data_IF_923740479430
#
_entry.id   IF_923740479430
#
_cell.length_a   1.000
_cell.length_b   1.000
_cell.length_c   1.000
_cell.angle_alpha   90.00
_cell.angle_beta   90.00
_cell.angle_gamma   90.00
#
_symmetry.space_group_name_H-M   'P 1'
#
loop_
_entity.id
_entity.type
_entity.pdbx_description
1 polymer ?
#
# COMPACT_ATOMS: atom_id res chain seq x y z
N UNK A 1 -23.49 -92.42 -7.63
CA UNK A 1 -22.27 -91.35 -7.82
C UNK A 1 -23.06 -90.42 -8.33
N UNK A 2 -23.38 -88.91 -7.90
CA UNK A 2 -23.63 -88.15 -8.25
C UNK A 2 -23.65 -86.32 -7.19
N UNK A 3 -23.27 -86.37 -6.31
CA UNK A 3 -23.84 -85.38 -5.60
C UNK A 3 -22.15 -84.34 -5.49
N UNK A 4 -21.22 -84.67 -6.37
CA UNK A 4 -20.29 -83.66 -6.31
C UNK A 4 -20.40 -82.41 -7.94
N UNK A 5 -21.73 -82.53 -8.08
CA UNK A 5 -21.75 -81.79 -9.58
C UNK A 5 -22.74 -80.26 -9.59
N UNK A 6 -23.27 -80.03 -7.81
CA UNK A 6 -23.84 -78.94 -7.61
C UNK A 6 -22.80 -77.73 -6.62
N UNK A 7 -21.99 -78.62 -6.07
CA UNK A 7 -20.99 -78.02 -5.03
C UNK A 7 -20.09 -76.96 -6.19
N UNK A 8 -19.40 -77.81 -6.98
CA UNK A 8 -18.39 -77.27 -8.07
C UNK A 8 -19.22 -75.76 -8.42
N UNK A 9 -20.79 -76.36 -9.13
CA UNK A 9 -21.29 -74.98 -9.98
C UNK A 9 -21.36 -73.98 -8.67
N UNK A 10 -21.44 -73.83 -7.39
CA UNK A 10 -21.89 -73.03 -6.28
C UNK A 10 -20.68 -72.20 -6.00
N UNK A 11 -19.43 -72.85 -6.27
CA UNK A 11 -18.29 -72.80 -5.98
C UNK A 11 -17.61 -71.51 -7.25
N UNK A 12 -17.59 -72.17 -7.78
CA UNK A 12 -17.49 -71.09 -9.36
C UNK A 12 -18.46 -69.69 -9.58
N UNK A 13 -19.76 -69.74 -9.39
CA UNK A 13 -20.30 -68.81 -8.52
C UNK A 13 -20.03 -67.80 -8.14
N UNK A 14 -19.48 -68.36 -6.86
CA UNK A 14 -19.01 -67.35 -5.78
C UNK A 14 -17.24 -67.13 -6.23
N UNK A 15 -16.39 -67.24 -6.54
CA UNK A 15 -15.24 -67.24 -7.55
C UNK A 15 -15.74 -65.96 -8.53
N UNK A 16 -16.43 -65.95 -9.26
CA UNK A 16 -16.79 -65.14 -10.32
C UNK A 16 -17.69 -63.73 -9.35
N UNK A 17 -18.82 -63.76 -8.61
CA UNK A 17 -19.27 -62.71 -7.92
C UNK A 17 -17.75 -62.25 -7.38
N UNK A 18 -16.98 -62.72 -6.57
CA UNK A 18 -15.64 -62.20 -5.95
C UNK A 18 -14.58 -61.41 -6.79
N UNK A 19 -14.74 -62.17 -8.14
CA UNK A 19 -13.54 -61.50 -8.96
C UNK A 19 -15.05 -60.17 -9.71
N UNK A 20 -15.83 -60.20 -9.76
CA UNK A 20 -16.49 -59.23 -10.37
C UNK A 20 -16.70 -57.84 -9.49
N UNK A 21 -16.49 -58.32 -8.27
CA UNK A 21 -16.46 -57.11 -6.69
C UNK A 21 -15.25 -56.63 -7.57
N UNK A 22 -14.18 -57.01 -7.06
CA UNK A 22 -12.71 -56.60 -7.15
C UNK A 22 -12.61 -56.16 -8.81
N UNK A 23 -13.23 -56.37 -9.78
CA UNK A 23 -12.85 -55.95 -11.12
C UNK A 23 -14.02 -54.79 -10.81
N UNK A 24 -14.80 -54.50 -10.59
CA UNK A 24 -15.56 -53.40 -10.47
C UNK A 24 -14.81 -52.68 -9.41
N UNK A 25 -14.18 -52.88 -8.35
CA UNK A 25 -13.63 -51.69 -7.24
C UNK A 25 -12.61 -51.19 -7.97
N UNK A 26 -11.77 -51.82 -8.94
CA UNK A 26 -10.57 -51.84 -9.63
C UNK A 26 -11.06 -50.60 -10.85
N UNK A 27 -11.66 -50.88 -11.57
CA UNK A 27 -12.12 -50.10 -12.49
C UNK A 27 -13.04 -48.85 -11.80
N UNK A 28 -13.42 -48.56 -10.89
CA UNK A 28 -13.96 -46.96 -10.05
C UNK A 28 -12.09 -46.47 -9.72
N UNK A 29 -11.88 -47.17 -8.84
CA UNK A 29 -10.37 -46.95 -8.55
C UNK A 29 -9.33 -46.05 -10.07
N UNK A 30 -9.33 -46.85 -11.05
CA UNK A 30 -8.80 -46.58 -12.02
C UNK A 30 -8.74 -45.15 -12.47
N UNK A 31 -10.57 -45.21 -12.68
CA UNK A 31 -11.26 -44.20 -12.96
C UNK A 31 -11.25 -42.70 -12.13
N UNK A 32 -10.74 -42.59 -10.77
CA UNK A 32 -11.20 -41.72 -10.12
C UNK A 32 -9.33 -41.15 -9.92
N UNK A 33 -8.48 -42.05 -9.87
CA UNK A 33 -6.96 -42.16 -10.04
C UNK A 33 -6.30 -41.07 -11.53
N UNK A 34 -7.94 -42.00 -12.75
CA UNK A 34 -7.43 -40.73 -14.21
C UNK A 34 -8.16 -39.62 -13.50
N UNK A 35 -8.95 -39.35 -12.81
CA UNK A 35 -9.81 -38.12 -12.88
C UNK A 35 -8.81 -37.04 -11.79
N UNK A 36 -8.14 -37.82 -11.06
CA UNK A 36 -7.27 -37.11 -10.03
C UNK A 36 -6.00 -36.87 -11.24
N UNK A 37 -5.25 -37.76 -12.12
CA UNK A 37 -4.44 -37.18 -13.17
C UNK A 37 -4.42 -36.06 -13.67
N UNK A 38 -5.47 -35.84 -14.46
CA UNK A 38 -5.81 -34.74 -15.39
C UNK A 38 -6.06 -33.40 -14.48
N UNK A 39 -6.92 -33.53 -13.45
CA UNK A 39 -6.75 -32.28 -12.70
C UNK A 39 -5.73 -31.26 -12.03
N UNK A 40 -5.14 -32.48 -11.91
CA UNK A 40 -3.74 -31.99 -11.50
C UNK A 40 -2.92 -30.72 -12.76
N UNK A 41 -2.91 -31.21 -13.84
CA UNK A 41 -2.54 -30.80 -14.99
C UNK A 41 -3.38 -29.30 -15.02
N UNK A 42 -4.93 -29.23 -15.47
CA UNK A 42 -5.14 -28.62 -15.46
C UNK A 42 -5.28 -27.71 -14.00
N UNK A 43 -4.61 -27.82 -12.96
CA UNK A 43 -4.62 -26.82 -11.75
C UNK A 43 -3.40 -26.30 -12.75
N UNK A 44 -1.95 -27.11 -12.69
CA UNK A 44 -0.72 -26.23 -12.84
C UNK A 44 -0.98 -25.53 -13.90
N UNK A 45 -1.99 -25.86 -15.44
CA UNK A 45 -2.14 -24.91 -16.36
C UNK A 45 -2.81 -23.70 -15.81
N UNK A 46 -4.25 -23.70 -15.05
CA UNK A 46 -4.53 -22.15 -14.36
C UNK A 46 -3.28 -21.79 -13.53
N UNK A 47 -2.69 -22.25 -12.92
CA UNK A 47 -1.33 -21.45 -12.23
C UNK A 47 -0.75 -21.21 -12.95
N UNK A 48 -0.33 -21.70 -13.72
CA UNK A 48 0.22 -21.19 -15.01
C UNK A 48 0.02 -19.66 -15.28
N UNK A 49 -1.02 -19.69 -16.02
CA UNK A 49 -2.42 -19.10 -16.97
C UNK A 49 -2.50 -17.36 -15.79
N UNK A 50 -2.55 -17.93 -14.45
CA UNK A 50 -2.79 -16.88 -13.51
C UNK A 50 -1.10 -16.09 -13.34
N UNK A 51 -0.56 -16.95 -13.31
CA UNK A 51 1.39 -15.70 -13.65
C UNK A 51 1.48 -15.75 -14.78
N UNK A 52 1.34 -15.77 -15.75
CA UNK A 52 1.22 -15.25 -17.38
C UNK A 52 0.48 -13.59 -17.06
N UNK A 53 -1.14 -13.74 -16.80
CA UNK A 53 -1.34 -12.36 -16.39
C UNK A 53 -0.73 -11.72 -16.04
N UNK A 54 0.18 -11.99 -14.48
CA UNK A 54 0.78 -11.33 -13.87
C UNK A 54 2.00 -10.67 -13.92
N UNK A 55 2.78 -11.42 -14.84
CA UNK A 55 3.79 -10.98 -15.34
C UNK A 55 3.43 -9.89 -16.53
N UNK A 56 2.17 -10.25 -17.61
CA UNK A 56 1.94 -8.73 -18.54
C UNK A 56 1.64 -7.62 -17.80
N UNK A 57 1.23 -7.82 -16.70
CA UNK A 57 1.11 -6.72 -15.77
C UNK A 57 2.11 -5.95 -15.25
N UNK A 58 3.13 -6.69 -14.97
CA UNK A 58 4.23 -6.14 -14.95
C UNK A 58 4.91 -5.32 -16.16
N UNK A 59 5.05 -5.58 -17.13
CA UNK A 59 5.22 -5.25 -18.52
C UNK A 59 4.53 -4.26 -18.67
N UNK A 60 3.41 -4.27 -18.67
CA UNK A 60 2.20 -3.49 -19.16
C UNK A 60 2.50 -2.03 -17.90
N UNK A 61 2.75 -2.03 -16.87
CA UNK A 61 3.22 -1.35 -16.05
C UNK A 61 4.72 -0.34 -16.60
N UNK A 62 5.90 -1.53 -16.89
CA UNK A 62 7.09 -0.58 -16.98
C UNK A 62 7.27 -0.43 -18.20
N UNK A 63 6.06 -0.48 -19.02
CA UNK A 63 6.74 0.08 -20.80
C UNK A 63 5.90 1.18 -20.58
N UNK A 64 4.65 1.43 -19.25
CA UNK A 64 4.48 2.68 -19.64
C UNK A 64 5.21 4.01 -18.95
N UNK A 65 6.05 2.98 -17.82
CA UNK A 65 7.10 4.18 -17.61
C UNK A 65 8.00 4.60 -17.91
N UNK A 66 8.56 3.44 -18.69
CA UNK A 66 9.22 4.01 -20.27
C UNK A 66 8.96 4.95 -21.11
N UNK A 67 7.37 5.08 -21.33
CA UNK A 67 6.82 6.03 -22.43
C UNK A 67 6.79 7.38 -21.47
N UNK A 68 7.38 7.44 -20.45
CA UNK A 68 7.13 8.91 -19.55
C UNK A 68 5.92 9.20 -18.61
N UNK A 69 5.04 7.69 -18.22
CA UNK A 69 3.80 7.93 -17.60
C UNK A 69 4.22 8.66 -16.13
N UNK A 70 3.57 9.46 -15.92
CA UNK A 70 3.88 10.29 -14.76
C UNK A 70 2.63 10.44 -13.29
N UNK A 71 1.95 9.52 -14.10
CA UNK A 71 0.74 9.34 -12.52
C UNK A 71 0.14 7.91 -13.02
N UNK A 72 -0.40 7.12 -12.29
CA UNK A 72 -1.40 6.15 -11.85
C UNK A 72 -3.11 6.37 -11.80
N UNK A 73 -3.61 5.80 -13.06
CA UNK A 73 -5.07 6.16 -12.78
C UNK A 73 -5.86 4.79 -12.87
N UNK A 74 -7.32 5.03 -12.64
CA UNK A 74 -7.89 3.78 -12.52
C UNK A 74 -8.39 3.06 -13.99
N UNK A 75 -7.87 4.03 -14.88
CA UNK A 75 -8.46 3.14 -16.19
C UNK A 75 -6.82 3.19 -17.38
N UNK A 76 -5.93 3.00 -16.66
CA UNK A 76 -4.74 2.70 -17.21
C UNK A 76 -5.58 1.26 -17.48
N UNK A 77 -4.45 0.45 -18.91
CA UNK A 77 -4.84 -0.66 -19.28
C UNK A 77 -3.93 -1.72 -18.43
N UNK A 78 -3.26 -1.48 -17.47
CA UNK A 78 -2.19 -2.14 -16.78
C UNK A 78 -3.07 -2.61 -15.57
N UNK A 79 -4.29 -1.75 -15.26
CA UNK A 79 -5.37 -1.72 -14.66
C UNK A 79 -6.16 -3.22 -14.32
N UNK A 80 -6.78 -3.25 -15.49
CA UNK A 80 -7.83 -4.25 -15.49
C UNK A 80 -7.66 -5.09 -16.94
N UNK A 81 -7.41 -6.31 -17.54
CA UNK A 81 -7.37 -6.64 -18.66
C UNK A 81 -7.53 -8.45 -18.82
N UNK A 82 -8.14 -8.94 -19.55
CA UNK A 82 -8.07 -10.36 -19.91
C UNK A 82 -7.42 -10.85 -21.19
N UNK A 83 -6.87 -12.07 -21.08
CA UNK A 83 -6.04 -12.41 -22.31
C UNK A 83 -6.62 -12.49 -23.81
N UNK A 84 -8.08 -12.30 -23.52
CA UNK A 84 -8.88 -11.85 -25.01
C UNK A 84 -8.74 -10.22 -25.11
N UNK A 85 -8.52 -9.33 -23.99
CA UNK A 85 -8.45 -8.04 -24.37
C UNK A 85 -7.31 -7.68 -25.38
N UNK A 86 -6.01 -8.55 -25.31
CA UNK A 86 -4.75 -8.48 -25.34
C UNK A 86 -4.62 -9.42 -26.96
N UNK A 87 -5.30 -9.48 -27.12
CA UNK A 87 -5.19 -11.10 -28.29
C UNK A 87 -4.00 -11.63 -28.29
N UNK A 88 -3.88 -12.59 -26.53
CA UNK A 88 -2.92 -12.95 -26.81
C UNK A 88 -3.48 -14.46 -26.10
N UNK A 89 -3.55 -15.42 -27.02
CA UNK A 89 -3.87 -16.92 -28.11
C UNK A 89 -2.94 -17.78 -27.08
N UNK A 90 -3.21 -18.40 -25.95
CA UNK A 90 -2.98 -19.64 -24.50
C UNK A 90 -3.70 -20.47 -25.40
N UNK A 91 -2.72 -21.94 -25.59
CA UNK A 91 -3.43 -22.93 -26.39
C UNK A 91 -4.65 -23.49 -25.47
N UNK A 92 -5.02 -23.54 -24.36
CA UNK A 92 -6.71 -23.84 -23.95
C UNK A 92 -6.74 -23.42 -22.71
N UNK A 93 -6.86 -22.21 -22.41
CA UNK A 93 -7.10 -21.42 -21.20
C UNK A 93 -6.87 -19.92 -21.50
N UNK A 94 -7.80 -19.53 -20.36
CA UNK A 94 -7.68 -17.85 -20.29
C UNK A 94 -7.35 -17.57 -18.77
N UNK A 95 -6.55 -15.81 -18.87
CA UNK A 95 -6.24 -15.41 -18.02
C UNK A 95 -7.25 -13.67 -17.63
N UNK A 96 -7.11 -13.71 -16.39
CA UNK A 96 -7.66 -11.97 -16.24
C UNK A 96 -7.23 -11.36 -15.28
N UNK A 97 -7.25 -10.40 -15.01
CA UNK A 97 -6.08 -9.53 -14.28
C UNK A 97 -7.06 -8.31 -13.41
N UNK A 98 -7.10 -8.24 -12.86
CA UNK A 98 -7.29 -6.83 -11.39
C UNK A 98 -6.42 -6.42 -10.78
N UNK A 99 -6.01 -4.71 -11.43
CA UNK A 99 -5.57 -4.48 -9.98
C UNK A 99 -5.77 -3.18 -9.46
N UNK A 100 -5.71 -2.86 -8.06
CA UNK A 100 -6.12 -2.29 -7.24
C UNK A 100 -5.07 -1.10 -6.65
N UNK A 101 -4.81 0.04 -6.86
CA UNK A 101 -3.89 0.92 -6.17
C UNK A 101 -3.84 1.04 -5.06
N UNK A 102 -2.85 0.63 -3.95
CA UNK A 102 -3.17 0.81 -2.27
C UNK A 102 -3.00 2.04 -1.86
N UNK A 103 -2.22 3.40 -2.80
CA UNK A 103 -2.62 4.94 -2.74
C UNK A 103 -3.84 4.90 -3.08
N UNK A 104 -4.56 4.45 -3.49
CA UNK A 104 -5.93 4.96 -3.53
C UNK A 104 -6.72 4.81 -2.50
N UNK A 105 -6.39 4.45 -1.29
CA UNK A 105 -6.82 3.88 -0.11
C UNK A 105 -6.48 4.76 1.23
N UNK A 106 -7.00 5.04 2.07
CA UNK A 106 -6.74 5.65 3.46
C UNK A 106 -5.78 4.94 4.26
N UNK A 107 -4.50 5.27 4.25
CA UNK A 107 -3.48 4.41 5.29
C UNK A 107 -3.92 4.56 6.53
N UNK A 108 -4.41 3.36 7.37
CA UNK A 108 -4.52 2.79 8.47
C UNK A 108 -3.72 3.35 10.04
N UNK A 109 -2.63 3.46 8.89
CA UNK A 109 -1.52 3.37 10.04
C UNK A 109 -1.09 5.06 10.20
N UNK A 110 -1.40 5.70 9.13
CA UNK A 110 -1.41 7.49 8.98
C UNK A 110 -2.56 8.34 9.04
N UNK A 111 -3.73 7.66 9.05
CA UNK A 111 -4.91 8.39 8.66
C UNK A 111 -4.66 9.03 10.70
N UNK A 112 -5.63 10.37 10.09
CA UNK A 112 -5.80 10.94 11.86
C UNK A 112 -7.29 10.41 12.34
N UNK A 113 -7.43 10.56 13.59
CA UNK A 113 -8.91 10.15 13.97
C UNK A 113 -10.06 10.60 13.01
N UNK A 114 -10.11 12.06 13.11
CA UNK A 114 -11.33 12.48 12.07
C UNK A 114 -11.55 11.84 10.75
N UNK A 115 -10.10 11.55 10.19
CA UNK A 115 -10.46 10.59 8.85
C UNK A 115 -11.14 9.50 9.02
N UNK A 116 -10.77 8.44 10.18
CA UNK A 116 -11.09 7.25 10.38
C UNK A 116 -12.70 7.14 10.34
N UNK A 117 -13.02 8.48 11.35
CA UNK A 117 -14.59 8.65 11.33
C UNK A 117 -15.42 9.28 10.41
N UNK A 118 -15.00 9.63 9.79
CA UNK A 118 -15.46 10.37 8.51
C UNK A 118 -15.52 9.67 7.60
N UNK A 119 -14.74 8.26 7.21
CA UNK A 119 -14.44 7.12 6.22
C UNK A 119 -15.78 6.24 6.53
N UNK A 120 -16.05 5.55 8.44
CA UNK A 120 -16.51 4.52 8.97
C UNK A 120 -17.63 5.01 9.94
N UNK A 121 -18.05 6.20 9.89
CA UNK A 121 -19.09 6.97 10.29
C UNK A 121 -19.42 6.34 12.43
N UNK A 122 -17.89 5.84 13.06
CA UNK A 122 -18.27 5.76 14.31
C UNK A 122 -17.10 5.52 15.16
N UNK A 123 -17.54 6.89 16.10
CA UNK A 123 -16.62 7.44 16.52
C UNK A 123 -15.53 6.65 17.53
N UNK A 124 -16.59 5.39 17.81
CA UNK A 124 -15.70 4.64 18.88
C UNK A 124 -14.61 3.34 18.11
N UNK A 125 -15.03 2.91 17.19
CA UNK A 125 -14.51 2.29 15.18
C UNK A 125 -13.33 3.26 15.64
N UNK A 126 -13.34 4.54 15.13
CA UNK A 126 -12.09 5.24 14.88
C UNK A 126 -11.37 5.00 16.23
N UNK A 127 -11.40 5.42 17.47
CA UNK A 127 -10.92 5.89 18.60
C UNK A 127 -10.14 4.49 18.81
N UNK A 128 -10.69 3.44 18.54
CA UNK A 128 -10.61 2.06 18.66
C UNK A 128 -9.00 1.35 17.73
N UNK A 129 -9.31 1.45 16.65
CA UNK A 129 -8.21 1.95 15.83
C UNK A 129 -7.00 2.92 16.13
N UNK A 130 -7.43 3.52 16.85
CA UNK A 130 -5.75 4.38 17.27
C UNK A 130 -5.28 4.08 18.25
N UNK A 131 -6.39 3.90 19.43
CA UNK A 131 -6.13 2.94 20.19
C UNK A 131 -4.80 1.53 20.03
N UNK A 132 -5.69 0.82 18.95
CA UNK A 132 -4.59 -0.50 18.96
C UNK A 132 -3.49 -0.22 18.21
N UNK A 133 -3.38 1.01 17.40
CA UNK A 133 -2.04 0.98 16.40
C UNK A 133 -0.47 2.00 17.64
N UNK A 134 -1.46 2.79 18.54
CA UNK A 134 -0.46 3.76 19.54
C UNK A 134 0.76 3.12 20.19
N UNK A 135 1.46 3.66 20.79
CA UNK A 135 2.57 3.22 21.39
C UNK A 135 2.40 2.69 22.84
N UNK A 136 0.81 3.24 23.30
CA UNK A 136 1.09 2.99 25.36
C UNK A 136 -0.10 2.33 25.56
N UNK A 137 -1.27 1.92 26.41
CA UNK A 137 -2.09 1.28 26.82
C UNK A 137 -3.04 2.27 27.59
N UNK A 138 -2.73 3.92 27.00
CA UNK A 138 -3.65 4.17 28.03
C UNK A 138 -5.25 4.90 26.78
N UNK A 139 -6.43 4.32 27.47
CA UNK A 139 -7.38 3.93 26.62
C UNK A 139 -8.23 5.22 26.32
N UNK A 140 -8.62 5.57 25.32
CA UNK A 140 -9.39 6.90 24.44
C UNK A 140 -10.57 6.83 24.95
N UNK A 141 -11.07 8.27 24.78
CA UNK A 141 -13.04 7.90 25.20
C UNK A 141 -13.49 7.04 23.96
N UNK A 142 -13.86 6.47 23.95
CA UNK A 142 -14.49 5.42 23.08
C UNK A 142 -13.52 3.90 22.81
N UNK A 143 -12.53 4.38 22.96
CA UNK A 143 -11.50 3.39 22.49
C UNK A 143 -11.54 2.04 23.10
N UNK A 144 -9.81 1.31 22.64
CA UNK A 144 -9.89 0.20 23.75
C UNK A 144 -8.41 -0.42 23.49
N UNK A 145 -7.91 -0.60 24.18
CA UNK A 145 -6.65 -1.13 24.59
C UNK A 145 -6.30 -2.57 25.07
N UNK A 146 -5.14 -2.80 25.56
CA UNK A 146 -5.38 -4.35 25.91
C UNK A 146 -5.57 -4.95 27.26
N UNK A 147 -6.03 -4.29 28.49
CA UNK A 147 -6.77 -4.11 29.04
C UNK A 147 -8.58 -4.83 28.79
N UNK A 148 -8.70 -4.10 27.52
CA UNK A 148 -10.07 -4.37 26.86
C UNK A 148 -10.06 -6.02 26.47
N UNK A 149 -8.75 -6.27 25.45
CA UNK A 149 -8.81 -7.80 24.62
C UNK A 149 -8.26 -8.53 25.66
N UNK A 150 -7.76 -8.02 26.81
CA UNK A 150 -7.26 -9.46 27.47
C UNK A 150 -8.60 -10.30 28.18
N UNK A 151 -9.55 -9.59 28.10
CA UNK A 151 -10.62 -10.33 29.09
C UNK A 151 -12.04 -10.75 27.68
N UNK A 152 -11.41 -10.79 26.51
CA UNK A 152 -11.80 -11.27 25.76
C UNK A 152 -11.78 -13.34 25.63
N UNK A 153 -12.24 -13.66 24.31
CA UNK A 153 -11.99 -15.40 24.56
C UNK A 153 -11.84 -15.81 23.04
N UNK A 154 -10.64 -16.17 22.30
CA UNK A 154 -9.20 -16.34 23.61
C UNK A 154 -8.85 -15.31 23.98
N UNK A 155 -8.00 -14.79 24.73
CA UNK A 155 -7.54 -13.22 25.03
C UNK A 155 -5.97 -13.02 24.42
N UNK A 156 -6.17 -11.99 24.06
CA UNK A 156 -5.23 -11.02 23.53
C UNK A 156 -4.87 -9.95 23.64
N UNK A 157 -3.90 -9.28 23.12
CA UNK A 157 -3.84 -7.70 23.46
C UNK A 157 -3.41 -7.01 22.87
N UNK A 158 -4.07 -5.38 22.35
CA UNK A 158 -3.95 -4.35 21.20
C UNK A 158 -2.47 -4.37 20.78
N UNK A 159 -1.96 -4.42 19.75
CA UNK A 159 -0.75 -4.21 18.84
C UNK A 159 0.01 -3.41 19.48
N UNK A 160 -0.02 -2.33 19.81
CA UNK A 160 0.36 -1.23 20.26
C UNK A 160 1.41 -0.33 19.05
N UNK A 161 0.90 -0.59 17.87
CA UNK A 161 1.82 -0.64 17.05
C UNK A 161 1.11 -0.35 15.52
N UNK A 162 1.94 -0.10 14.47
CA UNK A 162 1.48 -0.16 12.87
C UNK A 162 0.74 -1.80 12.71
N UNK A 163 -0.57 -1.78 12.04
CA UNK A 163 -1.15 -2.52 11.45
C UNK A 163 -0.18 -3.27 10.38
N UNK A 164 0.09 -4.55 10.46
CA UNK A 164 0.52 -4.98 9.67
C UNK A 164 0.26 -5.90 8.26
N UNK A 165 -1.28 -5.97 8.58
CA UNK A 165 -1.90 -6.50 7.14
C UNK A 165 -3.38 -5.72 7.75
N UNK A 166 -4.33 -5.77 6.86
CA UNK A 166 -5.86 -4.78 6.79
C UNK A 166 -6.58 -6.25 7.46
N UNK A 167 -6.30 -7.58 7.20
CA UNK A 167 -7.13 -8.41 7.90
C UNK A 167 -7.24 -8.12 9.38
N UNK A 168 -6.35 -7.60 10.14
CA UNK A 168 -6.11 -7.34 11.56
C UNK A 168 -6.89 -6.86 12.10
N UNK A 169 -7.65 -5.52 11.08
CA UNK A 169 -8.58 -5.27 11.96
C UNK A 169 -10.08 -5.59 12.29
N UNK A 170 -9.95 -6.99 11.98
CA UNK A 170 -11.08 -7.63 12.52
C UNK A 170 -10.57 -8.18 13.87
N UNK A 171 -9.86 -8.15 15.03
CA UNK A 171 -9.66 -7.90 16.06
C UNK A 171 -9.45 -6.86 16.80
N UNK A 172 -10.10 -5.65 15.96
CA UNK A 172 -10.16 -4.29 16.63
C UNK A 172 -11.82 -4.18 16.87
N UNK A 173 -11.95 -3.42 18.31
CA UNK A 173 -13.08 -3.15 19.09
C UNK A 173 -14.40 -2.60 18.02
N UNK A 174 -15.72 -3.08 17.47
CA UNK A 174 -16.49 -2.48 17.02
C UNK A 174 -15.94 -2.94 15.68
N UNK A 175 -15.25 -3.52 14.72
CA UNK A 175 -14.92 -3.89 13.44
C UNK A 175 -15.52 -5.33 13.30
N UNK A 176 -16.68 -5.43 12.63
CA UNK A 176 -17.37 -6.42 12.43
C UNK A 176 -17.37 -7.48 10.95
N UNK A 177 -17.40 -8.28 10.84
CA UNK A 177 -16.65 -9.32 9.70
C UNK A 177 -17.74 -8.38 7.95
N UNK A 178 -18.82 -7.88 8.06
CA UNK A 178 -19.89 -7.44 7.09
C UNK A 178 -18.80 -5.52 7.42
N UNK A 179 -18.76 -5.02 7.82
CA UNK A 179 -17.79 -3.69 7.75
C UNK A 179 -16.73 -4.05 7.13
N UNK A 180 -15.86 -5.28 7.88
CA UNK A 180 -14.46 -5.35 6.83
C UNK A 180 -14.12 -5.70 5.75
N UNK A 181 -15.30 -6.62 5.34
CA UNK A 181 -15.00 -7.39 4.49
C UNK A 181 -15.97 -7.28 3.13
N UNK A 182 -17.45 -6.60 3.77
CA UNK A 182 -18.81 -6.03 2.95
C UNK A 182 -19.50 -7.53 3.12
N UNK A 183 -20.72 -7.63 3.00
CA UNK A 183 -21.59 -8.11 3.12
C UNK A 183 -21.48 -9.71 1.76
N UNK A 184 -21.94 -10.99 2.72
CA UNK A 184 -21.86 -12.23 2.29
C UNK A 184 -22.41 -12.22 1.21
N UNK A 185 -22.26 -13.25 -0.18
CA UNK A 185 -22.49 -13.35 -1.74
C UNK A 185 -23.90 -13.37 -1.65
N UNK A 186 -24.31 -14.19 -1.10
CA UNK A 186 -25.77 -14.98 -0.50
C UNK A 186 -26.89 -13.42 -0.80
N UNK A 187 -26.12 -12.48 -0.03
CA UNK A 187 -26.88 -10.45 -0.05
C UNK A 187 -26.83 -10.14 -0.87
N UNK A 188 -25.92 -10.00 -2.29
CA UNK A 188 -25.65 -9.10 -2.77
C UNK A 188 -26.75 -9.38 -4.10
N UNK A 189 -27.74 -10.00 -3.89
CA UNK A 189 -29.08 -10.48 -5.03
C UNK A 189 -29.86 -9.08 -4.59
N UNK A 190 -30.05 -8.43 -3.76
CA UNK A 190 -30.63 -7.66 -2.99
C UNK A 190 -30.39 -5.87 -3.26
N UNK A 191 -28.97 -6.11 -2.86
CA UNK A 191 -28.01 -4.29 -3.32
C UNK A 191 -27.58 -3.81 -4.08
N UNK A 192 -27.61 -2.69 -4.44
CA UNK A 192 -26.76 -2.25 -5.67
C UNK A 192 -25.24 -2.36 -5.35
N UNK A 193 -24.59 -2.80 -6.45
CA UNK A 193 -23.16 -2.60 -6.50
C UNK A 193 -22.07 -1.27 -5.78
N UNK A 194 -22.63 -0.37 -5.80
CA UNK A 194 -22.36 0.72 -5.22
C UNK A 194 -22.41 1.00 -3.68
N UNK A 195 -22.79 0.47 -2.72
CA UNK A 195 -23.49 -0.15 -1.67
C UNK A 195 -22.88 -1.02 -1.05
N UNK A 196 -21.41 -1.88 -1.74
CA UNK A 196 -20.81 -3.03 -1.31
C UNK A 196 -19.62 -2.81 -1.08
N UNK A 197 -18.95 -1.94 -0.41
CA UNK A 197 -17.27 -2.12 -0.23
C UNK A 197 -17.40 -2.02 1.26
N UNK A 198 -16.18 -3.05 1.55
CA UNK A 198 -15.77 -3.38 3.40
C UNK A 198 -14.75 -2.61 3.12
N UNK A 199 -14.63 -2.08 4.34
CA UNK A 199 -13.15 -1.29 4.68
C UNK A 199 -12.15 -2.03 4.07
N UNK A 200 -12.03 -3.18 3.22
CA UNK A 200 -10.34 -3.87 2.87
C UNK A 200 -10.25 -3.27 1.75
N UNK A 201 -11.58 -2.71 0.69
CA UNK A 201 -11.15 -1.82 -0.16
C UNK A 201 -11.08 -0.30 0.17
N UNK A 202 -11.42 -0.04 0.87
CA UNK A 202 -11.12 1.94 1.21
C UNK A 202 -10.22 1.86 2.25
N UNK A 203 -9.33 0.87 3.05
CA UNK A 203 -8.32 1.51 3.51
C UNK A 203 -7.26 0.49 3.32
N UNK A 204 -6.17 0.79 3.67
CA UNK A 204 -4.61 0.28 3.26
C UNK A 204 -3.54 0.16 4.67
N UNK A 205 -2.65 -0.83 4.58
CA UNK A 205 -1.46 -0.58 6.03
C UNK A 205 -0.53 0.35 5.32
N UNK A 206 -0.39 0.12 3.99
CA UNK A 206 1.13 0.67 3.23
C UNK A 206 0.55 1.82 1.68
N UNK A 207 1.07 2.83 2.04
CA UNK A 207 0.78 3.53 0.33
C UNK A 207 1.95 4.27 0.83
N UNK A 208 2.75 4.06 -0.67
CA UNK A 208 3.81 5.02 -0.81
C UNK A 208 3.95 5.90 -2.32
N UNK A 209 4.56 6.69 -2.24
CA UNK A 209 4.73 7.24 -3.46
C UNK A 209 6.49 7.55 -3.31
N UNK A 210 7.06 7.83 -4.43
CA UNK A 210 9.01 8.03 -4.83
C UNK A 210 9.45 9.34 -5.02
N UNK A 211 10.42 9.87 -4.24
CA UNK A 211 10.73 11.30 -4.41
C UNK A 211 11.64 11.62 -5.79
N UNK A 212 11.35 10.66 -6.97
CA UNK A 212 11.68 10.33 -8.16
C UNK A 212 11.00 11.57 -9.07
N UNK A 213 11.50 12.21 -9.59
CA UNK A 213 10.64 12.89 -11.06
C UNK A 213 10.25 11.80 -12.46
N UNK A 214 8.75 11.17 -12.07
CA UNK A 214 8.33 10.26 -13.03
C UNK A 214 8.67 10.34 -14.67
N UNK A 215 9.61 12.06 -14.93
CA UNK A 215 9.18 12.27 -16.74
C UNK A 215 10.72 11.92 -16.40
N UNK A 216 11.89 12.59 -15.49
CA UNK A 216 13.07 12.05 -15.58
C UNK A 216 14.07 10.79 -15.42
N UNK A 217 13.28 10.61 -14.31
CA UNK A 217 13.15 8.84 -13.85
C UNK A 217 14.87 9.39 -12.88
N UNK A 218 15.28 10.73 -12.25
CA UNK A 218 15.72 11.33 -11.79
C UNK A 218 15.30 11.56 -10.25
N UNK A 219 16.07 11.48 -9.02
CA UNK A 219 15.63 12.12 -7.91
C UNK A 219 15.25 13.96 -7.65
N UNK A 220 14.15 13.77 -7.01
CA UNK A 220 13.67 15.56 -7.51
C UNK A 220 14.60 16.12 -6.49
N UNK A 221 14.33 17.67 -7.08
CA UNK A 221 15.44 18.66 -7.01
C UNK A 221 14.64 19.22 -5.27
N UNK A 222 15.52 18.95 -4.13
CA UNK A 222 15.51 19.66 -3.08
C UNK A 222 15.45 20.92 -3.00
N UNK A 223 13.73 21.64 -2.72
CA UNK A 223 13.65 23.14 -2.41
C UNK A 223 14.90 23.80 -1.60
N UNK A 224 14.90 22.96 -0.56
CA UNK A 224 15.46 23.02 0.75
C UNK A 224 17.13 22.93 0.62
N UNK A 225 17.57 21.94 0.05
CA UNK A 225 18.97 21.58 0.06
C UNK A 225 19.58 21.46 -1.31
N UNK A 226 18.96 22.00 -2.37
CA UNK A 226 19.89 21.66 -3.80
C UNK A 226 20.43 23.09 -3.53
N UNK A 227 21.90 22.98 -4.39
CA UNK A 227 22.65 24.31 -4.70
C UNK A 227 21.27 25.36 -5.58
N UNK A 228 21.88 26.94 -5.73
CA UNK A 228 20.66 27.19 -6.52
C UNK A 228 20.95 27.38 -8.07
N UNK A 229 22.47 27.00 -8.21
CA UNK A 229 22.72 26.62 -9.66
C UNK A 229 21.94 25.21 -10.30
N UNK A 230 21.82 24.69 -9.36
CA UNK A 230 20.87 23.47 -9.61
C UNK A 230 19.29 23.15 -9.76
N UNK A 231 19.02 23.88 -8.73
CA UNK A 231 17.73 24.87 -9.33
C UNK A 231 17.63 25.49 -10.55
N UNK A 232 18.49 26.71 -10.77
CA UNK A 232 18.37 27.01 -11.77
C UNK A 232 18.33 26.37 -13.38
N UNK A 233 19.29 24.90 -13.03
CA UNK A 233 19.57 24.16 -14.32
C UNK A 233 18.25 22.75 -14.42
N UNK A 234 17.89 22.77 -13.32
CA UNK A 234 16.61 22.04 -13.65
C UNK A 234 15.39 22.68 -13.85
N UNK A 235 15.18 23.27 -13.52
CA UNK A 235 13.99 24.64 -14.14
C UNK A 235 14.17 25.54 -15.43
N UNK A 236 15.45 25.60 -15.96
CA UNK A 236 15.83 26.37 -16.63
C UNK A 236 14.98 25.83 -18.07
N UNK A 237 14.23 26.55 -18.99
CA UNK A 237 13.02 26.17 -19.86
C UNK A 237 11.84 25.55 -19.99
N UNK A 238 11.94 25.15 -18.14
CA UNK A 238 10.56 24.74 -17.46
C UNK A 238 9.45 25.53 -17.44
N UNK A 239 10.57 27.26 -16.66
CA UNK A 239 9.48 28.31 -16.38
C UNK A 239 10.19 29.50 -16.77
N UNK A 240 9.86 30.39 -16.22
CA UNK A 240 10.39 31.85 -16.87
C UNK A 240 11.60 31.92 -15.69
N UNK A 241 12.54 32.70 -15.76
CA UNK A 241 13.92 32.94 -15.10
C UNK A 241 13.26 33.94 -14.22
N UNK A 242 12.71 34.95 -13.88
CA UNK A 242 12.25 35.95 -13.44
C UNK A 242 11.57 34.78 -11.92
N UNK A 243 10.72 33.70 -12.49
CA UNK A 243 10.24 32.86 -11.74
C UNK A 243 10.89 31.85 -10.78
N UNK A 244 11.81 31.53 -11.59
CA UNK A 244 13.11 30.45 -10.87
C UNK A 244 13.93 31.74 -9.76
N UNK A 245 14.12 32.70 -10.36
CA UNK A 245 14.96 33.57 -9.09
C UNK A 245 13.87 34.16 -8.07
N UNK A 246 12.64 34.33 -7.83
CA UNK A 246 11.64 34.35 -6.86
C UNK A 246 11.45 33.15 -5.99
N UNK A 247 11.73 32.06 -6.27
CA UNK A 247 12.07 30.43 -5.67
C UNK A 247 13.31 30.81 -4.84
N UNK A 248 14.32 31.00 -5.41
CA UNK A 248 15.43 31.05 -5.07
C UNK A 248 15.51 32.42 -3.79
N UNK A 249 14.58 33.73 -3.86
CA UNK A 249 14.46 34.61 -3.17
C UNK A 249 13.98 33.74 -1.91
N UNK A 250 13.11 33.75 -2.24
CA UNK A 250 11.93 33.33 -1.39
C UNK A 250 12.26 32.33 -0.53
N UNK A 251 13.08 30.98 -0.50
CA UNK A 251 14.08 30.38 0.06
C UNK A 251 14.90 31.67 1.35
N UNK A 252 15.41 32.01 0.36
CA UNK A 252 16.35 32.63 0.94
C UNK A 252 15.83 33.67 1.88
N UNK A 253 14.64 33.98 2.11
CA UNK A 253 14.41 35.43 2.43
C UNK A 253 13.84 34.03 4.29
N UNK A 254 13.30 33.00 3.83
CA UNK A 254 12.66 32.31 5.07
C UNK A 254 13.59 31.75 5.86
N UNK A 255 14.95 31.12 5.55
CA UNK A 255 15.89 31.01 6.10
C UNK A 255 17.17 32.12 7.05
N UNK A 256 16.70 33.12 6.33
CA UNK A 256 17.23 34.38 6.76
C UNK A 256 16.43 34.85 8.38
N UNK A 257 15.01 34.60 8.14
CA UNK A 257 13.93 35.21 9.04
C UNK A 257 14.25 33.59 10.11
N UNK A 258 14.56 32.39 10.05
CA UNK A 258 15.06 32.04 10.85
C UNK A 258 16.29 31.67 11.86
N UNK A 259 17.60 32.82 11.56
CA UNK A 259 18.49 33.10 12.00
C UNK A 259 18.11 33.68 13.37
N UNK A 260 18.27 33.31 14.84
CA UNK A 260 18.54 34.27 16.08
C UNK A 260 18.97 35.47 15.55
N UNK A 261 18.07 36.62 16.24
CA UNK A 261 18.95 37.70 16.30
C UNK A 261 19.54 37.67 17.48
N UNK A 262 21.35 37.54 16.90
CA UNK A 262 21.97 37.79 18.15
C UNK A 262 22.58 39.49 18.29
N UNK A 263 21.35 40.46 19.00
CA UNK A 263 21.71 41.29 18.83
C UNK A 263 20.71 42.51 19.95
N UNK A 264 21.47 42.32 21.10
CA UNK A 264 21.47 43.10 22.42
C UNK A 264 19.90 42.66 23.11
N UNK A 265 19.90 41.89 24.01
CA UNK A 265 18.92 42.24 25.41
C UNK A 265 20.17 41.53 26.51
N UNK A 266 21.45 42.05 27.16
CA UNK A 266 22.04 41.40 28.03
C UNK A 266 21.17 41.47 29.56
N UNK A 267 21.28 39.86 29.97
CA UNK A 267 20.78 39.92 31.08
C UNK A 267 21.84 39.15 32.08
N UNK A 268 22.29 39.60 32.96
CA UNK A 268 23.34 39.13 33.59
C UNK A 268 23.07 37.53 33.98
N UNK A 269 24.38 36.77 34.23
CA UNK A 269 24.22 35.38 34.13
C UNK A 269 23.90 35.16 35.78
N UNK A 270 23.07 34.48 35.73
CA UNK A 270 22.42 33.46 37.12
C UNK A 270 23.79 32.55 37.44
N UNK A 271 24.35 32.80 38.67
CA UNK A 271 25.38 31.44 39.15
C UNK A 271 24.19 30.56 39.89
N UNK A 272 24.70 29.12 38.90
CA UNK A 272 24.14 27.63 39.50
C UNK A 272 25.37 27.63 40.25
N UNK A 273 24.52 27.21 41.51
CA UNK A 273 25.53 26.61 42.37
C UNK A 273 25.85 24.92 42.39
N UNK A 274 26.76 24.38 42.36
CA UNK A 274 27.35 22.78 42.97
C UNK A 274 26.94 21.81 41.89
N UNK A 275 28.16 21.57 41.47
CA UNK A 275 28.91 19.93 40.74
C UNK A 275 28.36 18.65 41.94
N UNK A 276 27.91 17.78 41.22
CA UNK A 276 27.84 16.66 41.89
C UNK A 276 28.36 15.58 40.84
N UNK A 277 29.43 15.27 40.69
CA UNK A 277 29.69 14.00 40.01
C UNK A 277 29.46 13.00 40.55
N UNK A 278 29.18 11.55 39.57
CA UNK A 278 29.43 10.18 39.97
C UNK A 278 30.66 9.97 39.20
N UNK A 279 30.84 8.78 39.51
CA UNK A 279 32.39 8.01 39.03
C UNK A 279 32.44 7.20 37.81
N UNK A 280 33.68 7.54 37.68
CA UNK A 280 34.12 6.63 36.05
C UNK A 280 34.73 5.34 36.32
N UNK A 281 34.15 4.49 35.80
CA UNK A 281 34.65 3.01 35.49
C UNK A 281 34.27 2.73 34.09
N UNK A 282 35.70 1.95 33.23
CA UNK A 282 35.97 1.88 32.19
C UNK A 282 35.91 0.29 32.13
N UNK A 283 35.66 -0.20 30.36
CA UNK A 283 36.10 -1.70 30.18
C UNK A 283 35.39 -1.85 28.67
N UNK A 284 36.33 -2.06 27.59
CA UNK A 284 35.93 -2.47 26.00
C UNK A 284 35.65 -4.00 25.94
N UNK A 285 36.13 -4.23 24.70
CA UNK A 285 35.73 -5.49 24.09
C UNK A 285 34.66 -5.64 23.01
N UNK A 286 34.34 -6.03 21.90
CA UNK A 286 35.84 -6.43 21.03
C UNK A 286 35.43 -8.10 20.09
N UNK A 287 34.24 -7.73 19.11
CA UNK A 287 34.08 -8.92 18.27
C UNK A 287 33.73 -10.10 17.24
N UNK A 288 33.71 -10.34 16.37
CA UNK A 288 32.61 -10.21 15.37
C UNK A 288 32.71 -11.92 14.97
N UNK A 289 31.45 -12.64 14.20
CA UNK A 289 31.50 -13.74 13.01
C UNK A 289 30.83 -14.89 13.86
N UNK A 290 30.50 -15.57 13.43
CA UNK A 290 29.88 -15.75 11.41
C UNK A 290 27.77 -16.72 11.06
N UNK A 291 28.04 -16.02 10.23
CA UNK A 291 26.49 -16.66 9.86
C UNK A 291 26.21 -17.88 9.68
N UNK A 292 25.14 -18.58 9.78
CA UNK A 292 24.82 -19.61 9.84
C UNK A 292 23.41 -20.10 9.12
N UNK A 293 23.45 -20.43 7.65
CA UNK A 293 22.54 -21.31 7.00
C UNK A 293 21.07 -22.02 7.90
N UNK A 294 20.16 -22.18 7.74
CA UNK A 294 19.09 -22.51 8.34
C UNK A 294 18.35 -23.09 7.70
N UNK A 295 17.76 -24.10 7.40
CA UNK A 295 16.98 -25.13 6.53
C UNK A 295 15.16 -24.52 7.21
N UNK A 296 14.22 -24.61 6.57
CA UNK A 296 13.20 -24.02 6.78
C UNK A 296 12.18 -25.12 7.17
N UNK A 297 11.00 -25.04 8.12
CA UNK A 297 10.21 -25.66 8.52
C UNK A 297 8.80 -24.94 8.46
N UNK A 298 8.03 -25.49 7.89
CA UNK A 298 6.85 -24.75 6.60
C UNK A 298 5.54 -24.75 8.08
N UNK A 299 5.86 -25.19 9.37
CA UNK A 299 5.32 -24.89 10.40
C UNK A 299 5.24 -23.39 11.17
N UNK A 300 6.10 -23.05 10.76
CA UNK A 300 6.41 -21.51 11.92
C UNK A 300 6.56 -20.28 10.21
N UNK A 301 4.86 -19.93 9.76
CA UNK A 301 4.84 -19.15 9.04
C UNK A 301 4.47 -17.98 9.45
N UNK A 302 5.27 -17.20 10.48
CA UNK A 302 5.43 -15.58 10.77
C UNK A 302 6.00 -14.80 9.32
N UNK A 303 5.44 -14.35 8.21
CA UNK A 303 6.78 -13.21 7.67
C UNK A 303 6.41 -11.86 8.82
N UNK A 304 7.35 -11.59 9.14
CA UNK A 304 8.02 -10.59 9.91
C UNK A 304 8.44 -9.70 8.97
N UNK A 305 8.45 -9.02 7.96
CA UNK A 305 9.09 -7.99 6.77
C UNK A 305 10.30 -6.72 8.05
N UNK A 306 9.84 -7.02 9.20
CA UNK A 306 11.15 -6.25 10.21
C UNK A 306 12.57 -6.49 10.15
N UNK A 307 12.78 -7.61 9.75
CA UNK A 307 14.05 -8.43 9.78
C UNK A 307 14.86 -7.30 8.94
N UNK A 308 15.53 -6.64 9.61
CA UNK A 308 16.28 -5.42 8.63
C UNK A 308 15.81 -4.14 9.53
N UNK A 309 14.76 -3.74 10.15
CA UNK A 309 14.43 -2.48 10.56
C UNK A 309 14.37 -2.84 12.35
N UNK A 310 15.86 -2.57 12.79
CA UNK A 310 16.34 -2.16 14.49
C UNK A 310 14.84 -0.73 14.43
N UNK A 311 14.15 -0.77 15.05
CA UNK A 311 13.49 0.46 15.11
C UNK A 311 14.85 1.34 15.93
N UNK A 312 14.45 2.66 15.62
CA UNK A 312 15.69 3.62 16.53
C UNK A 312 15.70 3.35 18.18
N UNK A 313 16.38 2.63 18.44
CA UNK A 313 16.77 2.65 19.85
C UNK A 313 16.78 3.99 20.46
N UNK A 314 15.91 4.30 21.22
CA UNK A 314 16.46 5.84 21.43
C UNK A 314 17.77 6.80 21.77
N UNK A 315 18.13 7.44 21.55
CA UNK A 315 19.37 8.45 21.58
C UNK A 315 19.85 8.43 22.81
N UNK A 316 20.54 7.62 23.63
CA UNK A 316 21.23 7.83 24.81
C UNK A 316 21.77 9.59 24.44
N UNK A 317 21.61 10.96 24.99
CA UNK A 317 21.86 11.72 25.18
C UNK A 317 23.44 12.58 24.20
N UNK A 318 23.23 12.18 23.17
CA UNK A 318 24.09 12.74 22.07
C UNK A 318 23.80 14.46 21.89
N UNK A 319 24.38 15.06 21.66
CA UNK A 319 24.12 16.49 21.11
C UNK A 319 23.35 17.05 20.51
N UNK A 320 22.40 17.51 20.61
CA UNK A 320 21.35 18.27 20.14
C UNK A 320 22.23 19.08 18.93
N UNK A 321 22.06 18.34 17.79
CA UNK A 321 21.99 18.94 16.44
C UNK A 321 20.88 20.09 16.24
N UNK A 322 21.85 20.82 16.22
CA UNK A 322 20.77 22.11 15.38
C UNK A 322 20.00 21.52 14.28
N UNK A 323 19.02 21.26 13.92
CA UNK A 323 18.22 21.20 13.09
C UNK A 323 18.21 22.52 11.93
N UNK A 324 18.68 22.18 10.93
CA UNK A 324 19.04 23.85 10.32
C UNK A 324 17.19 23.91 9.76
N UNK A 325 17.03 25.12 9.98
CA UNK A 325 14.99 25.25 10.12
C UNK A 325 15.11 25.18 7.93
N UNK A 326 14.14 24.59 7.62
CA UNK A 326 13.71 24.13 6.12
C UNK A 326 12.95 25.09 6.21
N UNK A 327 13.80 26.17 4.70
CA UNK A 327 12.88 27.03 4.11
C UNK A 327 11.42 26.95 3.71
N UNK A 328 11.12 25.90 2.76
CA UNK A 328 9.84 25.06 2.35
C UNK A 328 9.68 23.41 3.72
N UNK A 329 8.61 24.32 4.21
CA UNK A 329 7.56 23.21 5.11
C UNK A 329 7.22 21.71 4.41
N UNK A 330 6.72 22.29 2.71
CA UNK A 330 6.29 21.11 1.95
C UNK A 330 6.32 21.64 0.60
N UNK A 331 5.99 21.08 -0.47
CA UNK A 331 6.48 20.83 -2.07
C UNK A 331 4.71 22.07 -2.23
N UNK A 332 4.14 21.99 -1.80
CA UNK A 332 2.67 22.81 -1.67
C UNK A 332 3.20 24.49 -1.34
N UNK A 333 4.26 24.82 -0.52
CA UNK A 333 4.29 26.28 -0.42
C UNK A 333 4.78 27.01 -1.34
N UNK A 334 4.80 26.73 -2.68
CA UNK A 334 4.85 27.21 -4.14
C UNK A 334 3.88 28.16 -4.52
N UNK A 335 2.71 27.83 -3.95
CA UNK A 335 1.17 28.43 -4.12
C UNK A 335 2.09 29.81 -3.44
N UNK A 336 2.73 29.59 -2.21
CA UNK A 336 3.20 31.36 -1.53
C UNK A 336 4.44 32.31 -1.86
N UNK A 337 5.50 31.54 -3.38
CA UNK A 337 6.03 32.07 -3.70
C UNK A 337 5.72 33.39 -4.79
N UNK A 338 6.19 34.90 -4.74
CA UNK A 338 5.66 35.74 -5.44
C UNK A 338 5.90 35.18 -7.21
N UNK A 339 5.22 35.65 -7.87
CA UNK A 339 5.20 35.73 -9.18
C UNK A 339 5.31 34.48 -9.80
N UNK A 340 5.12 33.45 -9.54
CA UNK A 340 4.79 31.94 -9.26
C UNK A 340 2.90 31.64 -10.11
N UNK A 341 2.90 31.35 -11.56
CA UNK A 341 1.53 31.47 -11.97
C UNK A 341 1.19 29.38 -11.46
N UNK A 342 -0.30 29.90 -11.41
CA UNK A 342 -0.30 28.12 -11.52
C UNK A 342 0.16 27.13 -12.61
N UNK A 343 0.29 27.83 -13.73
CA UNK A 343 0.65 26.99 -14.48
C UNK A 343 2.38 26.47 -14.54
N UNK A 344 3.37 27.47 -13.79
CA UNK A 344 4.40 27.80 -13.59
C UNK A 344 4.28 26.34 -12.06
N UNK A 345 3.58 26.56 -11.29
CA UNK A 345 3.48 25.16 -10.11
C UNK A 345 3.18 24.05 -10.93
N UNK A 346 2.25 23.76 -11.73
CA UNK A 346 2.02 22.39 -12.59
C UNK A 346 2.90 21.63 -13.61
N UNK A 347 4.24 23.40 -14.19
CA UNK A 347 4.84 22.71 -14.76
C UNK A 347 6.03 21.53 -13.96
N UNK A 348 6.36 22.54 -12.77
CA UNK A 348 7.67 21.94 -11.83
C UNK A 348 7.46 20.83 -11.15
N UNK A 349 6.08 20.36 -10.38
CA UNK A 349 5.80 19.77 -9.86
C UNK A 349 6.48 18.28 -10.16
N UNK A 350 6.83 18.01 -10.80
CA UNK A 350 7.31 16.87 -10.88
C UNK A 350 8.75 16.62 -11.05
N UNK A 351 9.28 17.90 -10.69
CA UNK A 351 10.80 17.95 -10.32
C UNK A 351 11.36 18.07 -9.27
N UNK A 352 10.12 18.71 -8.50
CA UNK A 352 10.90 19.71 -7.34
C UNK A 352 10.25 19.11 -6.02
N UNK A 353 10.49 19.17 -5.00
CA UNK A 353 10.46 18.71 -3.50
C UNK A 353 10.73 19.20 -2.30
N UNK A 354 10.12 19.46 -1.45
CA UNK A 354 10.58 19.83 -0.11
C UNK A 354 10.84 18.87 0.77
N UNK A 355 10.57 17.56 0.75
CA UNK A 355 10.82 16.73 1.60
C UNK A 355 12.08 16.10 0.96
N UNK A 356 12.93 15.42 2.32
CA UNK A 356 14.56 15.07 2.10
C UNK A 356 14.52 13.34 2.21
N UNK A 357 13.49 12.90 2.22
CA UNK A 357 12.80 11.38 1.85
C UNK A 357 12.46 10.94 1.12
N UNK A 358 13.44 9.36 0.58
CA UNK A 358 13.43 8.98 -0.93
C UNK A 358 11.92 8.30 -1.10
N UNK A 359 11.59 8.10 -0.26
CA UNK A 359 9.99 7.93 0.11
C UNK A 359 9.12 9.06 0.71
N UNK A 360 7.74 9.18 0.54
CA UNK A 360 6.93 9.64 1.35
C UNK A 360 5.48 8.68 1.32
N UNK A 361 5.33 8.72 2.69
CA UNK A 361 3.89 7.55 2.92
C UNK A 361 2.48 7.98 3.07
N UNK A 362 1.77 7.48 2.61
CA UNK A 362 -0.11 7.83 3.37
C UNK A 362 -0.30 8.96 2.87
N UNK A 363 0.17 9.58 1.08
CA UNK A 363 -0.13 10.09 0.39
C UNK A 363 -1.62 9.40 -0.36
N UNK A 364 -2.72 9.90 -0.66
CA UNK A 364 -4.10 9.46 -1.53
C UNK A 364 -3.94 9.72 -2.70
N UNK A 365 -3.92 8.76 -3.86
CA UNK A 365 -3.95 9.12 -4.97
C UNK A 365 -5.05 9.70 -5.33
N UNK A 366 -5.41 10.70 -5.64
CA UNK A 366 -6.61 11.21 -6.45
C UNK A 366 -6.93 11.23 -7.76
N UNK A 367 -6.37 9.98 -8.43
CA UNK A 367 -6.72 9.45 -9.88
C UNK A 367 -7.62 8.19 -9.94
N UNK A 368 -7.52 7.23 -8.18
CA UNK A 368 -7.95 5.96 -8.35
C UNK A 368 -8.90 5.80 -7.30
N UNK A 369 -8.13 6.78 -6.23
CA UNK A 369 -8.83 6.99 -4.91
C UNK A 369 -10.39 6.91 -5.68
N UNK A 370 -11.42 5.90 -4.55
CA UNK A 370 -13.00 6.36 -4.74
C UNK A 370 -13.16 7.66 -3.89
N UNK A 371 -14.86 8.04 -3.79
CA UNK A 371 -15.04 8.94 -3.42
C UNK A 371 -15.18 9.00 -2.09
N UNK A 372 -15.19 7.94 -1.15
CA UNK A 372 -15.72 7.81 0.08
C UNK A 372 -13.89 8.30 0.82
N UNK A 373 -13.09 7.96 -0.06
CA UNK A 373 -11.79 7.87 0.54
C UNK A 373 -11.10 9.17 0.55
N UNK A 374 -11.68 9.95 -0.62
CA UNK A 374 -11.52 11.35 -0.98
C UNK A 374 -12.65 12.16 0.11
N UNK A 375 -13.81 11.78 0.36
CA UNK A 375 -14.34 12.78 1.54
C UNK A 375 -14.17 12.80 2.70
N UNK A 376 -13.24 11.61 3.06
CA UNK A 376 -12.41 11.35 4.43
C UNK A 376 -12.08 12.19 5.17
N UNK A 377 -10.82 12.52 4.06
CA UNK A 377 -9.68 13.70 4.35
C UNK A 377 -9.87 14.75 3.37
N UNK A 378 -10.40 15.42 2.49
CA UNK A 378 -11.14 16.55 2.06
C UNK A 378 -12.56 16.72 1.93
N UNK A 379 -12.85 18.19 1.43
CA UNK A 379 -14.16 18.75 1.61
C UNK A 379 -15.02 17.68 0.52
N UNK A 380 -16.41 17.45 0.70
CA UNK A 380 -17.16 16.46 -0.10
C UNK A 380 -17.51 16.92 -1.29
N UNK A 381 -17.45 17.71 -1.48
CA UNK A 381 -17.94 18.79 -2.63
C UNK A 381 -16.45 18.70 -4.15
N UNK A 382 -15.64 19.40 -3.23
CA UNK A 382 -13.82 18.74 -3.85
C UNK A 382 -14.23 17.32 -4.45
N UNK A 383 -13.90 16.47 -3.53
CA UNK A 383 -14.12 15.04 -3.57
C UNK A 383 -14.77 14.78 -4.75
N UNK A 384 -16.14 15.22 -5.13
CA UNK A 384 -17.11 14.81 -6.28
C UNK A 384 -16.84 15.36 -7.10
N UNK A 385 -16.07 17.18 -7.19
CA UNK A 385 -15.88 17.76 -8.19
C UNK A 385 -14.61 17.32 -9.22
N UNK A 386 -13.33 16.67 -7.91
CA UNK A 386 -12.37 15.82 -8.53
C UNK A 386 -12.55 14.40 -9.55
N UNK A 387 -13.48 13.81 -9.15
CA UNK A 387 -14.29 12.21 -9.72
C UNK A 387 -14.79 12.61 -10.68
N UNK A 388 -15.43 13.88 -10.80
CA UNK A 388 -16.71 14.56 -12.20
C UNK A 388 -14.93 14.99 -13.15
N UNK A 389 -13.89 15.54 -12.80
CA UNK A 389 -12.82 16.13 -13.63
C UNK A 389 -12.43 15.01 -14.06
N UNK A 390 -11.61 13.87 -13.17
CA UNK A 390 -11.09 12.67 -13.87
C UNK A 390 -11.65 11.99 -14.60
N UNK A 391 -13.43 11.49 -14.51
CA UNK A 391 -14.20 11.15 -15.54
C UNK A 391 -14.62 11.85 -16.91
N UNK A 392 -14.77 13.13 -16.81
CA UNK A 392 -14.85 13.95 -18.19
C UNK A 392 -14.00 14.45 -18.45
N UNK A 393 -12.65 14.64 -17.96
CA UNK A 393 -11.31 15.25 -18.84
C UNK A 393 -10.03 14.69 -18.64
N UNK A 394 -10.48 13.40 -18.39
CA UNK A 394 -9.45 12.62 -17.83
C UNK A 394 -8.39 12.86 -16.05
N UNK A 395 -7.55 11.71 -16.07
CA UNK A 395 -6.44 11.81 -14.96
C UNK A 395 -6.02 13.23 -14.84
N UNK A 396 -5.57 13.72 -13.27
CA UNK A 396 -4.80 14.89 -13.53
C UNK A 396 -3.36 14.35 -13.35
N UNK A 397 -2.58 14.93 -14.08
CA UNK A 397 -1.36 14.34 -14.22
C UNK A 397 -0.21 15.01 -12.89
N UNK A 398 -0.83 16.10 -12.50
CA UNK A 398 0.13 16.20 -10.56
C UNK A 398 -1.34 16.61 -10.08
N UNK A 399 -0.82 16.87 -8.30
CA UNK A 399 -1.53 17.44 -7.28
C UNK A 399 -1.75 18.74 -8.06
N UNK A 400 -0.80 19.49 -8.49
CA UNK A 400 -1.41 21.10 -8.97
C UNK A 400 -2.17 21.19 -9.63
N UNK A 401 -2.35 20.25 -10.22
CA UNK A 401 -3.80 20.28 -11.50
C UNK A 401 -5.24 20.43 -10.67
N UNK A 402 -5.16 20.14 -9.49
CA UNK A 402 -6.81 20.78 -8.38
C UNK A 402 -6.58 22.11 -8.59
N UNK A 403 -5.78 22.86 -8.87
CA UNK A 403 -5.77 24.66 -8.95
C UNK A 403 -6.84 24.62 -10.59
N UNK A 404 -6.99 23.74 -11.63
CA UNK A 404 -7.74 23.46 -12.59
C UNK A 404 -8.65 22.86 -12.61
N UNK A 405 -9.01 22.21 -10.95
CA UNK A 405 -10.54 21.74 -10.76
C UNK A 405 -11.28 22.92 -9.93
N UNK A 406 -10.74 23.15 -9.02
CA UNK A 406 -11.52 24.50 -8.38
C UNK A 406 -10.64 25.56 -7.82
N UNK A 407 -11.12 26.83 -8.30
CA UNK A 407 -10.25 27.88 -7.94
C UNK A 407 -10.06 27.94 -6.30
N UNK A 408 -10.90 27.07 -5.60
CA UNK A 408 -11.17 27.56 -4.30
C UNK A 408 -9.74 26.48 -3.09
N UNK A 409 -9.04 25.40 -4.24
CA UNK A 409 -8.55 24.94 -3.54
C UNK A 409 -7.10 25.84 -3.17
N UNK A 410 -6.68 26.71 -3.90
CA UNK A 410 -5.75 27.65 -3.70
C UNK A 410 -5.58 28.22 -1.98
N UNK A 411 -6.91 27.96 -1.08
CA UNK A 411 -7.21 28.60 0.23
C UNK A 411 -6.23 27.53 1.25
N UNK A 412 -6.57 26.44 0.60
CA UNK A 412 -5.72 24.77 1.55
C UNK A 412 -4.97 24.12 0.57
N UNK A 413 -4.27 24.76 -0.64
CA UNK A 413 -3.84 23.94 -1.64
C UNK A 413 -2.04 23.14 -0.55
N UNK A 414 -1.85 23.99 0.21
CA UNK A 414 -0.83 23.32 0.63
C UNK A 414 -0.78 21.79 1.98
N UNK A 415 -2.20 22.03 2.58
CA UNK A 415 -2.48 20.90 2.86
C UNK A 415 -2.80 20.04 2.36
N UNK A 416 -3.66 20.07 1.02
CA UNK A 416 -3.58 19.19 0.25
C UNK A 416 -2.64 18.54 -0.93
N UNK A 417 -1.76 18.90 -0.91
CA UNK A 417 -0.61 18.74 -0.81
C UNK A 417 0.22 17.68 -0.17
N UNK A 418 0.41 17.95 1.17
CA UNK A 418 0.53 16.86 1.48
C UNK A 418 -0.06 15.30 1.68
N UNK A 419 -1.07 15.73 1.88
CA UNK A 419 -2.27 14.91 1.97
C UNK A 419 -2.31 13.53 0.94
N UNK A 420 -2.13 14.04 -0.63
CA UNK A 420 -2.67 13.81 -2.16
C UNK A 420 -1.45 13.57 -2.66
N UNK A 421 -1.41 12.45 -3.31
CA UNK A 421 -0.62 12.51 -4.91
C UNK A 421 -1.45 11.97 -6.54
N UNK A 422 -0.63 12.11 -7.09
CA UNK A 422 -0.91 11.29 -8.63
C UNK A 422 -0.31 10.02 -8.61
N UNK A 423 0.54 9.71 -7.92
CA UNK A 423 1.30 8.39 -8.01
C UNK A 423 1.53 7.76 -7.35
N UNK A 424 1.03 5.98 -7.31
CA UNK A 424 1.68 4.87 -6.68
C UNK A 424 2.57 3.63 -7.68
N UNK A 425 3.04 3.40 -6.49
CA UNK A 425 4.30 2.10 -6.19
C UNK A 425 3.55 0.94 -5.85
N UNK A 426 2.73 1.68 -4.66
CA UNK A 426 2.26 -0.04 -4.28
C UNK A 426 0.80 -0.70 -4.62
N UNK A 427 0.87 -2.03 -5.16
CA UNK A 427 -0.45 -2.29 -5.88
C UNK A 427 -1.10 -3.61 -5.82
N UNK A 428 -2.28 -3.67 -5.21
CA UNK A 428 -2.86 -5.56 -5.06
C UNK A 428 -3.29 -5.84 -6.45
N UNK A 429 -2.67 -6.94 -6.83
CA UNK A 429 -2.72 -7.24 -7.93
C UNK A 429 -3.31 -8.88 -7.82
N UNK A 430 -4.80 -8.89 -7.96
CA UNK A 430 -5.97 -10.36 -8.44
C UNK A 430 -5.82 -11.18 -9.74
N UNK A 431 -4.93 -11.94 -10.12
CA UNK A 431 -4.41 -12.69 -11.43
C UNK A 431 -5.52 -13.95 -11.20
N UNK A 432 -6.11 -14.05 -12.40
CA UNK A 432 -7.05 -15.62 -11.93
C UNK A 432 -6.92 -16.33 -13.56
N UNK A 433 -6.58 -17.35 -13.44
CA UNK A 433 -6.27 -18.30 -14.47
C UNK A 433 -6.94 -19.26 -15.06
N UNK A 434 -7.94 -19.51 -15.57
CA UNK A 434 -9.12 -20.77 -16.31
C UNK A 434 -8.37 -22.31 -17.58
N UNK A 435 -7.97 -23.45 -16.69
CA UNK A 435 -8.25 -24.02 -17.78
C UNK A 435 -8.98 -25.23 -18.03
N UNK A 436 -8.52 -25.83 -19.30
CA UNK A 436 -9.81 -26.77 -19.76
C UNK A 436 -11.54 -26.16 -19.76
N UNK A 437 -11.30 -25.74 -20.64
CA UNK A 437 -12.70 -24.98 -20.78
C UNK A 437 -13.37 -24.29 -19.43
N UNK A 438 -12.66 -23.51 -18.72
CA UNK A 438 -13.17 -22.79 -17.35
C UNK A 438 -13.42 -23.63 -16.27
N UNK A 439 -13.49 -25.16 -16.09
CA UNK A 439 -13.54 -26.33 -15.21
C UNK A 439 -12.76 -25.84 -13.72
N UNK A 440 -11.43 -25.53 -14.43
CA UNK A 440 -10.55 -25.20 -13.15
C UNK A 440 -9.92 -23.72 -13.11
N UNK A 441 -10.11 -23.20 -12.17
CA UNK A 441 -9.51 -21.95 -11.61
C UNK A 441 -8.56 -21.98 -10.55
N UNK A 442 -7.09 -21.20 -10.73
CA UNK A 442 -6.80 -20.98 -10.01
C UNK A 442 -6.39 -19.09 -9.67
N UNK A 443 -5.98 -18.79 -8.61
CA UNK A 443 -6.91 -17.93 -8.50
C UNK A 443 -4.76 -17.09 -7.28
N UNK A 444 -4.80 -16.13 -8.05
CA UNK A 444 -3.20 -15.71 -7.11
C UNK A 444 -3.57 -14.01 -6.69
N UNK A 445 -3.87 -13.66 -5.42
CA UNK A 445 -3.51 -12.17 -4.69
C UNK A 445 -2.05 -12.32 -4.23
N UNK A 446 -1.60 -10.51 -5.11
CA UNK A 446 -0.22 -10.54 -4.49
C UNK A 446 -0.35 -8.75 -4.15
N UNK A 447 -0.05 -8.65 -2.86
CA UNK A 447 0.51 -6.94 -2.75
C UNK A 447 2.04 -6.89 -3.19
N UNK A 448 2.22 -6.27 -4.03
CA UNK A 448 3.49 -5.60 -4.71
C UNK A 448 4.28 -4.31 -4.58
N UNK A 449 4.93 -3.63 -3.94
CA UNK A 449 5.96 -3.14 -4.86
C UNK A 449 6.61 -2.81 -6.28
N UNK A 450 6.61 -2.26 -5.95
CA UNK A 450 7.21 -1.31 -8.22
C UNK A 450 7.10 -0.35 -8.15
N UNK A 451 8.32 0.22 -7.17
CA UNK A 451 9.19 1.21 -6.99
C UNK A 451 10.34 1.12 -7.62
N UNK A 452 10.75 -0.27 -7.41
CA UNK A 452 12.15 -0.82 -8.37
C UNK A 452 12.04 -1.05 -9.47
N UNK A 453 13.39 -1.42 -10.30
CA UNK A 453 13.50 -2.15 -11.48
C UNK A 453 12.82 -3.58 -11.41
N UNK A 454 12.56 -4.11 -10.29
CA UNK A 454 11.74 -5.92 -10.43
C UNK A 454 10.91 -5.49 -9.42
N UNK A 455 9.64 -6.13 -9.73
CA UNK A 455 8.16 -6.22 -8.26
C UNK A 455 9.00 -7.09 -7.44
N UNK A 456 8.73 -6.03 -6.33
CA UNK A 456 8.69 -6.71 -4.91
C UNK A 456 7.79 -7.19 -4.20
N UNK A 457 7.57 -8.53 -3.38
CA UNK A 457 6.53 -8.85 -3.06
C UNK A 457 6.33 -8.78 -1.73
N UNK A 458 5.50 -7.76 -1.43
CA UNK A 458 4.82 -8.26 0.28
C UNK A 458 4.18 -9.24 0.66
N UNK A 459 3.22 -9.56 -0.10
CA UNK A 459 2.71 -10.31 0.06
C UNK A 459 1.82 -11.27 -1.03
N UNK A 460 1.97 -12.85 -0.99
CA UNK A 460 1.41 -13.81 -2.29
C UNK A 460 0.54 -14.56 -1.19
N UNK A 461 -0.90 -14.66 -1.98
CA UNK A 461 -1.81 -15.73 -1.69
C UNK A 461 -2.12 -16.68 -2.77
N UNK A 462 -1.83 -17.94 -2.68
CA UNK A 462 -2.78 -19.06 -3.74
C UNK A 462 -4.32 -19.27 -3.18
N UNK A 463 -4.81 -19.31 -4.19
CA UNK A 463 -6.48 -20.03 -3.70
C UNK A 463 -6.70 -20.87 -4.70
#
# INVERSE_FOLDING_TARGET
MNRRRGVALVSVLWVLAILSVMGLGFAMTVRVYGELVDNRVLKAQAQGLARTGMEMAFELYYAGQAEGRTYNASNDEWMAFSSEDIDHELADGTYSIRVVDEAGKLNVNLAEQEHLYALIGDEDVAAAIMDWRDGDDDSSLGGAESFYYEESDPPYRARNGRFRSIGELALVQGITSEMLWGPDEDQYRERRPEEIRGLADLLTVIAIDSNHSSSTGNPRISLNTASEQEIEEALSGVIAEGSIQSIIDYRRQRTTRAQPQDGQTGAPPLQVPGELQPPTGGGGFGGGGPVGIRQFDPTQGGFDPTQGMEGPQQPGQAGEEEEAQQAFASTGELINVPSLSDEDIQAIWDLVTAESAGVIEGRININTAPQEVLASVIDADLAQEIIEYRTSRGPLPTVAHLLSVDPSVRANFVELANLLTTRSYVFTIEATGRAGRDEITHRIRAVVDLSGDEPNYLMICHY
#
